data_IF_410903271603
#
_entry.id   IF_410903271603
#
_cell.length_a   1.000
_cell.length_b   1.000
_cell.length_c   1.000
_cell.angle_alpha   90.00
_cell.angle_beta   90.00
_cell.angle_gamma   90.00
#
_symmetry.space_group_name_H-M   'P 1'
#
loop_
_entity.id
_entity.type
_entity.pdbx_description
1 polymer ?
#
# COMPACT_ATOMS: atom_id res chain seq x y z
N UNK A 1 46.49 35.67 -29.90
CA UNK A 1 45.93 34.68 -28.74
C UNK A 1 44.58 35.49 -28.43
N UNK A 2 43.53 34.62 -28.58
CA UNK A 2 42.32 34.78 -28.43
C UNK A 2 41.86 33.84 -26.81
N UNK A 3 41.61 34.02 -26.09
CA UNK A 3 41.42 32.83 -24.89
C UNK A 3 39.80 33.11 -24.87
N UNK A 4 39.09 32.59 -25.64
CA UNK A 4 37.57 32.06 -25.64
C UNK A 4 37.09 31.22 -24.29
N UNK A 5 37.01 31.70 -23.27
CA UNK A 5 36.32 32.02 -21.97
C UNK A 5 34.91 31.21 -22.62
N UNK A 6 35.04 29.85 -22.80
CA UNK A 6 33.57 29.24 -22.67
C UNK A 6 33.00 29.07 -21.42
N UNK A 7 31.66 29.88 -21.04
CA UNK A 7 30.60 29.89 -20.11
C UNK A 7 30.38 28.35 -20.16
N UNK A 8 29.97 27.30 -19.35
CA UNK A 8 29.39 26.65 -19.26
C UNK A 8 28.51 27.32 -18.20
N UNK A 9 27.56 27.50 -18.59
CA UNK A 9 26.35 27.59 -18.03
C UNK A 9 25.47 26.26 -17.55
N UNK A 10 25.95 25.29 -16.28
CA UNK A 10 25.42 24.23 -16.49
C UNK A 10 23.61 24.42 -15.81
N UNK A 11 22.55 24.20 -16.97
CA UNK A 11 21.15 24.26 -16.80
C UNK A 11 21.01 23.10 -15.21
N UNK A 12 20.89 23.67 -14.65
CA UNK A 12 20.47 23.03 -13.45
C UNK A 12 18.97 22.75 -13.61
N UNK A 13 18.48 21.68 -14.12
CA UNK A 13 16.84 21.51 -14.62
C UNK A 13 16.45 21.10 -13.13
N UNK A 14 15.90 22.04 -12.47
CA UNK A 14 14.99 22.11 -11.71
C UNK A 14 13.98 21.28 -11.47
N UNK A 15 14.46 20.01 -10.65
CA UNK A 15 13.91 19.01 -10.76
C UNK A 15 12.51 19.61 -10.15
N UNK A 16 10.93 19.25 -10.87
CA UNK A 16 9.85 19.59 -10.19
C UNK A 16 9.65 19.00 -9.25
N UNK A 17 8.50 19.39 -8.15
CA UNK A 17 8.19 19.13 -6.86
C UNK A 17 7.30 17.90 -7.01
N UNK A 18 7.25 17.03 -6.29
CA UNK A 18 6.12 15.93 -6.17
C UNK A 18 4.71 16.31 -6.52
N UNK A 19 4.29 17.54 -5.91
CA UNK A 19 3.05 17.80 -6.46
C UNK A 19 2.82 18.38 -8.14
N UNK A 20 4.14 19.09 -8.62
CA UNK A 20 3.89 19.34 -9.91
C UNK A 20 3.80 17.53 -10.45
N UNK A 21 4.59 16.91 -10.35
CA UNK A 21 4.58 15.57 -10.98
C UNK A 21 2.95 15.07 -10.77
N UNK A 22 2.46 15.22 -10.19
CA UNK A 22 1.32 14.66 -9.43
C UNK A 22 0.49 15.05 -10.85
N UNK A 23 0.25 16.56 -10.76
CA UNK A 23 -0.62 16.97 -11.59
C UNK A 23 -0.43 17.07 -12.86
N UNK A 24 0.35 16.66 -13.76
CA UNK A 24 1.11 16.06 -14.74
C UNK A 24 0.42 14.87 -15.27
N UNK A 25 0.55 13.85 -14.24
CA UNK A 25 0.71 12.16 -14.27
C UNK A 25 -1.18 12.46 -14.32
N UNK A 26 -2.21 12.87 -13.73
CA UNK A 26 -3.62 13.36 -13.84
C UNK A 26 -3.76 13.52 -15.26
N UNK A 27 -3.06 14.47 -15.68
CA UNK A 27 -3.50 14.74 -17.24
C UNK A 27 -2.66 14.01 -17.96
N UNK A 28 -1.96 12.64 -17.96
CA UNK A 28 -1.64 11.83 -18.56
C UNK A 28 -2.69 11.18 -19.67
N UNK A 29 -2.80 10.58 -20.82
CA UNK A 29 -3.42 10.36 -20.98
C UNK A 29 -3.99 8.59 -20.62
N UNK A 30 -2.54 7.53 -20.21
CA UNK A 30 -2.65 6.66 -19.48
C UNK A 30 -3.51 6.97 -17.95
N UNK A 31 -3.41 7.73 -17.50
CA UNK A 31 -4.21 8.24 -15.99
C UNK A 31 -5.21 8.23 -16.16
N UNK A 32 -6.11 9.11 -17.05
CA UNK A 32 -7.15 9.27 -17.91
C UNK A 32 -7.85 8.13 -18.23
N UNK A 33 -7.13 6.91 -19.16
CA UNK A 33 -7.63 5.84 -19.86
C UNK A 33 -7.75 4.90 -18.72
N UNK A 34 -7.27 4.42 -18.06
CA UNK A 34 -7.04 4.00 -16.25
C UNK A 34 -8.47 4.25 -15.56
N UNK A 35 -8.60 5.85 -15.51
CA UNK A 35 -10.12 5.87 -14.65
C UNK A 35 -11.36 5.46 -15.85
N UNK A 36 -11.07 5.84 -16.65
CA UNK A 36 -12.28 5.49 -17.72
C UNK A 36 -12.33 3.71 -17.50
N UNK A 37 -11.33 3.19 -17.66
CA UNK A 37 -11.24 1.48 -18.05
C UNK A 37 -11.84 1.04 -16.35
N UNK A 38 -11.57 1.50 -15.44
CA UNK A 38 -11.80 0.63 -14.01
C UNK A 38 -13.49 1.49 -14.16
N UNK A 39 -14.03 2.25 -14.21
CA UNK A 39 -15.44 3.15 -14.16
C UNK A 39 -16.12 1.79 -14.92
N UNK A 40 -15.93 1.81 -16.42
CA UNK A 40 -16.59 0.65 -17.30
C UNK A 40 -16.42 -0.38 -16.58
N UNK A 41 -15.70 -0.95 -16.21
CA UNK A 41 -15.43 -2.54 -15.62
C UNK A 41 -15.63 -2.85 -14.26
N UNK A 42 -15.11 -1.97 -12.92
CA UNK A 42 -15.85 -2.26 -12.06
C UNK A 42 -16.74 -1.54 -11.14
N UNK A 43 -17.29 -0.36 -11.33
CA UNK A 43 -18.33 -0.05 -11.03
C UNK A 43 -19.56 -0.96 -11.55
N UNK A 44 -19.82 -1.77 -12.96
CA UNK A 44 -20.37 -2.02 -13.51
C UNK A 44 -20.50 -3.62 -12.73
N UNK A 45 -19.49 -3.87 -12.66
CA UNK A 45 -19.07 -5.46 -11.82
C UNK A 45 -19.38 -5.51 -10.25
N UNK A 46 -19.02 -4.09 -9.57
CA UNK A 46 -19.47 -4.45 -7.84
C UNK A 46 -21.09 -3.64 -7.84
N UNK A 47 -21.64 -3.65 -8.75
CA UNK A 47 -23.38 -2.92 -8.90
C UNK A 47 -23.72 -4.69 -9.34
N UNK A 48 -23.27 -5.17 -10.23
CA UNK A 48 -23.89 -6.57 -10.52
C UNK A 48 -24.06 -7.39 -8.89
N UNK A 49 -22.55 -7.56 -8.30
CA UNK A 49 -22.68 -8.35 -7.09
C UNK A 49 -23.27 -7.83 -5.80
N UNK A 50 -23.12 -6.46 -5.69
CA UNK A 50 -24.24 -6.13 -4.74
C UNK A 50 -25.73 -6.25 -4.77
N UNK A 51 -25.85 -6.06 -5.96
CA UNK A 51 -27.56 -6.95 -6.18
C UNK A 51 -28.01 -8.27 -6.15
N UNK A 52 -26.76 -8.78 -6.11
CA UNK A 52 -26.93 -10.65 -5.87
C UNK A 52 -26.56 -11.21 -4.31
N UNK A 53 -26.25 -9.67 -3.53
CA UNK A 53 -25.59 -10.03 -2.27
C UNK A 53 -26.94 -9.59 -1.45
N UNK A 54 -27.94 -8.34 -2.24
CA UNK A 54 -28.89 -8.00 -1.86
C UNK A 54 -30.18 -8.83 -1.12
N UNK A 55 -30.10 -9.52 -2.15
CA UNK A 55 -31.00 -11.10 -2.15
C UNK A 55 -30.09 -11.75 -1.22
N UNK A 56 -29.02 -12.07 -0.65
CA UNK A 56 -28.93 -13.22 0.20
C UNK A 56 -28.71 -12.87 1.56
N UNK A 57 -29.28 -11.18 2.09
CA UNK A 57 -29.22 -10.75 3.41
C UNK A 57 -27.44 -10.01 3.95
N UNK A 58 -26.56 -10.56 2.96
CA UNK A 58 -25.23 -9.81 3.44
C UNK A 58 -24.84 -8.89 3.01
N UNK A 59 -23.73 -8.38 3.56
CA UNK A 59 -23.33 -6.57 3.53
C UNK A 59 -23.24 -6.06 2.13
N UNK A 60 -23.28 -5.23 1.80
CA UNK A 60 -22.67 -4.48 0.98
C UNK A 60 -21.59 -4.38 0.77
N UNK A 61 -20.93 -4.51 -0.78
CA UNK A 61 -18.89 -3.82 -0.38
C UNK A 61 -18.81 -2.68 -1.03
N UNK A 62 -18.89 -1.86 -0.67
CA UNK A 62 -18.67 -0.21 -0.88
C UNK A 62 -17.70 0.07 -1.70
N UNK A 63 -17.78 1.17 -3.15
CA UNK A 63 -17.12 1.41 -3.91
C UNK A 63 -15.70 1.56 -3.49
N UNK A 64 -15.36 3.06 -2.60
CA UNK A 64 -14.13 3.40 -2.32
C UNK A 64 -13.50 1.93 -1.56
N UNK A 65 -13.81 1.31 -1.04
CA UNK A 65 -13.55 -0.20 -0.74
C UNK A 65 -12.61 -1.06 -1.65
N UNK A 66 -13.30 -1.17 -2.63
CA UNK A 66 -12.90 -2.06 -3.99
C UNK A 66 -12.10 -1.40 -4.66
N UNK A 67 -11.87 -0.13 -4.80
CA UNK A 67 -10.80 0.67 -5.61
C UNK A 67 -9.72 0.71 -4.76
N UNK A 68 -10.18 1.28 -3.66
CA UNK A 68 -8.65 1.10 -2.66
C UNK A 68 -7.89 0.07 -2.59
N UNK A 69 -8.39 -1.53 -3.09
CA UNK A 69 -8.08 -2.82 -2.88
C UNK A 69 -7.01 -3.01 -4.18
N UNK A 70 -7.95 -2.61 -5.55
CA UNK A 70 -8.07 -2.69 -6.52
C UNK A 70 -6.55 -1.64 -6.50
N UNK A 71 -6.53 -0.84 -6.53
CA UNK A 71 -5.14 0.84 -5.95
C UNK A 71 -3.68 -0.32 -5.31
N UNK A 72 -4.15 -1.18 -4.34
CA UNK A 72 -2.88 -1.83 -3.21
C UNK A 72 -2.54 -3.12 -4.50
N UNK A 73 -3.44 -3.98 -4.72
CA UNK A 73 -3.06 -4.85 -6.15
C UNK A 73 -2.32 -4.16 -7.16
N UNK A 74 -2.36 -2.85 -7.85
CA UNK A 74 -1.43 -2.60 -9.08
C UNK A 74 -0.32 -1.85 -8.09
N UNK A 75 -0.60 -1.52 -7.41
CA UNK A 75 0.55 -1.08 -6.48
C UNK A 75 2.03 -2.40 -6.27
N UNK A 76 1.65 -3.56 -6.35
CA UNK A 76 2.35 -4.51 -6.30
C UNK A 76 2.73 -5.35 -7.62
N UNK A 77 1.77 -4.97 -8.87
CA UNK A 77 2.02 -5.47 -9.95
C UNK A 77 3.07 -4.08 -10.83
N UNK A 78 3.29 -3.29 -9.80
CA UNK A 78 4.45 -2.21 -10.46
C UNK A 78 3.59 -1.42 -11.83
N UNK A 79 2.12 -1.41 -11.16
CA UNK A 79 1.50 -0.12 -12.16
C UNK A 79 0.71 1.05 -11.43
N UNK A 80 2.24 1.74 -11.17
CA UNK A 80 2.21 2.97 -10.00
C UNK A 80 1.14 4.22 -10.66
N UNK A 81 0.32 4.11 -11.51
CA UNK A 81 -0.01 5.55 -12.45
C UNK A 81 -1.40 4.57 -12.36
N UNK A 82 -1.65 3.31 -12.49
CA UNK A 82 -3.09 2.65 -12.74
C UNK A 82 -3.38 2.83 -11.07
N UNK A 83 -3.04 2.58 -10.33
CA UNK A 83 -2.28 2.13 -8.74
C UNK A 83 -2.83 3.43 -8.59
N UNK A 84 -2.35 4.75 -9.11
CA UNK A 84 -2.78 6.26 -8.62
C UNK A 84 -4.15 6.12 -8.60
N UNK A 85 -4.15 5.96 -10.67
CA UNK A 85 -5.95 6.18 -10.74
C UNK A 85 -7.03 5.50 -9.63
N UNK A 86 -6.92 4.43 -9.71
CA UNK A 86 -7.86 3.65 -8.71
C UNK A 86 -7.92 4.48 -7.47
N UNK A 87 -6.92 4.76 -6.94
CA UNK A 87 -6.69 5.14 -5.13
C UNK A 87 -7.69 6.52 -5.51
N UNK A 88 -7.59 7.28 -6.46
CA UNK A 88 -8.76 8.64 -7.16
C UNK A 88 -10.14 8.27 -7.22
N UNK A 89 -10.17 7.33 -7.62
CA UNK A 89 -11.22 6.11 -8.11
C UNK A 89 -12.49 6.30 -6.21
N UNK A 90 -11.27 5.90 -5.68
CA UNK A 90 -11.67 5.63 -4.50
C UNK A 90 -11.73 6.67 -3.29
N UNK A 91 -11.13 7.69 -3.46
CA UNK A 91 -11.45 9.09 -2.94
C UNK A 91 -12.61 9.48 -3.41
N UNK A 92 -12.51 9.86 -4.34
CA UNK A 92 -14.16 10.46 -5.28
C UNK A 92 -15.71 9.36 -4.66
N UNK A 93 -15.43 8.66 -4.52
CA UNK A 93 -16.50 7.74 -4.02
C UNK A 93 -16.62 7.64 -2.63
N UNK A 94 -15.48 8.00 -1.65
CA UNK A 94 -15.55 7.90 -0.08
C UNK A 94 -16.68 9.28 -0.07
N UNK A 95 -17.51 8.87 0.77
CA UNK A 95 -18.80 10.41 1.38
C UNK A 95 -18.34 10.32 3.01
N UNK A 96 -18.36 9.05 3.48
CA UNK A 96 -18.26 9.26 5.01
C UNK A 96 -16.94 8.82 5.65
N UNK A 97 -16.74 9.51 7.00
CA UNK A 97 -15.09 9.43 7.32
C UNK A 97 -14.59 7.90 7.21
N UNK A 98 -15.52 6.73 7.67
CA UNK A 98 -15.02 4.70 7.37
C UNK A 98 -14.66 5.33 6.31
N UNK A 99 -14.93 5.63 4.94
CA UNK A 99 -14.84 5.53 3.26
C UNK A 99 -13.42 6.53 3.14
N UNK A 100 -13.77 7.45 3.70
CA UNK A 100 -12.23 8.59 3.30
C UNK A 100 -11.11 8.10 4.01
N UNK A 101 -11.31 7.33 5.34
CA UNK A 101 -10.25 6.59 5.68
C UNK A 101 -9.38 5.70 4.92
N UNK A 102 -9.86 4.66 4.54
CA UNK A 102 -9.77 3.32 3.79
C UNK A 102 -8.95 4.33 2.16
N UNK A 103 -10.14 5.31 1.38
CA UNK A 103 -8.92 6.13 0.51
C UNK A 103 -8.49 6.56 0.63
N UNK A 104 -8.07 7.53 1.45
CA UNK A 104 -6.86 8.26 1.89
C UNK A 104 -5.50 6.89 1.95
N UNK A 105 -6.20 6.05 3.02
CA UNK A 105 -4.59 4.98 2.97
C UNK A 105 -4.36 4.38 1.59
N UNK A 106 -5.05 4.54 0.92
CA UNK A 106 -4.91 3.40 -0.46
C UNK A 106 -3.65 4.90 -0.93
N UNK A 107 -4.72 5.80 -1.16
CA UNK A 107 -3.75 7.31 -1.81
C UNK A 107 -2.17 7.47 -1.54
N UNK A 108 -2.26 7.37 0.00
CA UNK A 108 -0.77 7.17 -0.25
C UNK A 108 0.08 6.45 -0.30
N UNK A 109 -0.41 4.89 -0.41
CA UNK A 109 0.44 3.90 -0.62
C UNK A 109 0.68 3.91 -2.05
N UNK A 110 -0.16 4.37 -3.11
CA UNK A 110 -0.20 4.53 -4.49
C UNK A 110 0.97 5.86 -4.67
N UNK A 111 1.11 6.86 -3.59
CA UNK A 111 1.94 8.06 -4.08
C UNK A 111 3.43 7.60 -3.56
N UNK A 112 3.49 6.47 -2.57
CA UNK A 112 4.68 6.12 -2.40
C UNK A 112 5.16 5.28 -3.14
N UNK A 113 4.79 4.11 -3.96
CA UNK A 113 4.79 3.80 -4.99
C UNK A 113 5.12 4.03 -6.53
N UNK A 114 4.69 5.25 -6.32
CA UNK A 114 5.15 6.32 -7.27
C UNK A 114 6.67 7.17 -6.99
N UNK A 115 6.92 6.78 -5.88
CA UNK A 115 8.45 7.44 -5.60
C UNK A 115 7.92 8.90 -5.14
N UNK A 116 6.71 9.21 -4.83
CA UNK A 116 6.15 10.52 -4.60
C UNK A 116 5.89 10.04 -2.43
N UNK A 117 7.27 10.00 -1.94
CA UNK A 117 6.88 9.96 -0.52
C UNK A 117 6.33 11.21 0.65
N UNK A 118 6.75 12.66 0.10
CA UNK A 118 6.34 13.36 0.97
C UNK A 118 5.11 13.56 0.74
N UNK A 119 4.31 13.94 -0.47
CA UNK A 119 3.34 13.59 -0.99
C UNK A 119 2.00 12.79 0.14
N UNK A 120 2.88 11.29 -0.27
CA UNK A 120 2.58 10.32 0.51
C UNK A 120 2.10 10.41 1.84
N UNK A 121 3.34 10.66 2.36
CA UNK A 121 3.56 10.97 3.79
C UNK A 121 2.38 11.87 4.22
N UNK A 122 2.23 13.01 3.76
CA UNK A 122 1.06 14.23 4.10
C UNK A 122 -0.47 13.55 3.55
N UNK A 123 -0.74 12.61 2.58
CA UNK A 123 -2.29 11.66 2.98
C UNK A 123 -2.34 10.70 3.95
N UNK A 124 -0.80 9.89 4.26
CA UNK A 124 -1.30 8.82 5.44
C UNK A 124 -1.44 9.84 6.30
N UNK A 125 -0.79 11.09 7.16
CA UNK A 125 -1.10 12.03 8.08
C UNK A 125 -2.70 12.19 8.06
N UNK A 126 -3.46 12.22 6.60
CA UNK A 126 -4.72 13.05 6.82
C UNK A 126 -5.47 11.56 7.30
N UNK A 127 -5.57 10.40 6.49
CA UNK A 127 -5.56 9.17 6.64
C UNK A 127 -5.81 8.87 8.52
N UNK A 128 -4.65 8.59 9.19
CA UNK A 128 -4.59 8.89 10.41
C UNK A 128 -5.56 9.89 11.64
N UNK A 129 -5.72 10.78 10.52
CA UNK A 129 -6.53 12.11 11.47
C UNK A 129 -7.84 11.45 11.57
N UNK A 130 -8.51 10.87 10.61
CA UNK A 130 -9.75 10.10 10.42
C UNK A 130 -10.06 9.00 11.27
N UNK A 131 -8.77 8.26 11.27
CA UNK A 131 -8.72 6.82 12.19
C UNK A 131 -9.47 7.23 13.94
N UNK A 132 -8.66 8.44 14.22
CA UNK A 132 -9.22 9.16 15.57
C UNK A 132 -10.74 9.38 15.82
N UNK A 133 -11.52 10.07 14.70
CA UNK A 133 -12.31 10.14 14.79
C UNK A 133 -13.61 9.39 14.47
N UNK A 134 -13.27 8.10 14.55
CA UNK A 134 -14.48 7.43 13.79
C UNK A 134 -14.31 6.09 14.97
N UNK A 135 -15.59 6.18 15.56
CA UNK A 135 -16.05 4.72 16.20
C UNK A 135 -16.90 4.24 15.07
N UNK A 136 -15.72 3.42 14.78
CA UNK A 136 -16.31 2.11 13.16
C UNK A 136 -16.67 1.21 14.08
N UNK A 137 -18.49 1.41 14.04
CA UNK A 137 -19.35 -0.09 13.92
C UNK A 137 -19.04 -0.60 13.54
N UNK A 138 -19.48 -2.41 13.42
CA UNK A 138 -18.97 -3.82 13.29
C UNK A 138 -18.96 -3.44 11.31
N UNK A 139 -20.18 -2.48 11.08
CA UNK A 139 -20.42 -2.54 9.51
C UNK A 139 -19.21 -2.20 8.64
N UNK A 140 -18.69 -1.36 9.85
CA UNK A 140 -17.78 -0.84 9.18
C UNK A 140 -16.30 -1.23 9.20
N UNK A 141 -16.28 -2.71 9.49
CA UNK A 141 -14.73 -3.47 10.10
C UNK A 141 -13.74 -3.92 9.40
N UNK A 142 -14.41 -4.20 7.80
CA UNK A 142 -13.90 -4.34 6.73
C UNK A 142 -12.66 -3.35 5.46
N UNK A 143 -13.56 -2.08 5.54
CA UNK A 143 -12.67 -0.45 5.66
C UNK A 143 -12.00 -0.17 6.74
N UNK A 144 -12.06 -0.80 8.28
CA UNK A 144 -11.44 -0.31 9.15
C UNK A 144 -9.47 -1.10 8.85
N UNK A 145 -10.32 -2.69 9.11
CA UNK A 145 -8.93 -3.52 8.65
C UNK A 145 -8.29 -2.96 7.48
N UNK A 146 -8.78 -2.88 6.35
CA UNK A 146 -8.10 -2.55 4.71
C UNK A 146 -6.88 -1.07 5.62
N UNK A 147 -7.84 -0.52 6.05
CA UNK A 147 -7.32 0.78 6.15
C UNK A 147 -6.36 0.67 6.90
N UNK A 148 -6.19 0.07 7.77
CA UNK A 148 -4.87 0.08 9.34
C UNK A 148 -3.91 -0.53 7.92
N UNK A 149 -4.41 -1.91 7.96
CA UNK A 149 -3.56 -2.38 7.18
C UNK A 149 -2.74 -1.83 5.48
N UNK A 150 -3.42 -1.46 5.14
CA UNK A 150 -2.62 -0.01 3.98
C UNK A 150 -1.64 0.73 4.91
N UNK A 151 -2.24 1.46 5.98
CA UNK A 151 -1.10 2.33 6.43
C UNK A 151 0.20 1.39 6.92
N UNK A 152 0.04 0.22 7.66
CA UNK A 152 0.64 -0.79 7.86
C UNK A 152 1.71 -0.96 6.80
N UNK A 153 1.36 -1.15 5.57
CA UNK A 153 2.41 -1.08 4.62
C UNK A 153 3.36 -0.13 4.27
N UNK A 154 2.30 1.41 4.31
CA UNK A 154 3.11 2.51 4.06
C UNK A 154 3.92 2.73 5.50
N UNK A 155 3.84 2.38 7.02
CA UNK A 155 4.48 2.68 8.03
C UNK A 155 5.99 1.79 7.53
N UNK A 156 5.52 0.34 7.32
CA UNK A 156 6.71 -0.56 6.67
C UNK A 156 7.72 0.73 5.62
N UNK A 157 6.91 1.30 4.30
CA UNK A 157 7.69 2.20 3.38
C UNK A 157 8.06 3.34 3.97
N UNK A 158 7.94 3.75 5.30
CA UNK A 158 8.68 5.01 5.92
C UNK A 158 9.73 4.19 6.88
N UNK A 159 9.80 3.05 7.05
CA UNK A 159 11.22 2.18 7.94
C UNK A 159 10.75 2.43 9.54
N UNK A 160 9.48 2.66 9.59
CA UNK A 160 8.43 2.86 11.30
C UNK A 160 8.10 1.32 11.45
N UNK A 161 9.07 1.08 11.96
CA UNK A 161 9.35 -0.57 12.45
C UNK A 161 7.42 -0.73 13.70
N UNK A 162 7.62 -0.28 14.70
CA UNK A 162 7.05 0.03 15.81
C UNK A 162 5.51 0.21 15.07
N UNK A 163 5.48 1.39 13.96
CA UNK A 163 3.95 1.82 14.12
C UNK A 163 3.34 0.62 13.00
N UNK A 164 4.26 -0.24 12.04
CA UNK A 164 3.58 -1.61 11.18
C UNK A 164 3.37 -2.24 12.15
N UNK A 165 3.98 -2.69 12.91
CA UNK A 165 3.79 -3.74 13.91
C UNK A 165 2.55 -3.31 14.55
N UNK A 166 2.01 -2.19 15.19
CA UNK A 166 0.59 -1.85 15.86
C UNK A 166 -0.47 -2.07 14.42
N UNK A 167 -0.42 -1.38 13.94
CA UNK A 167 -0.90 -1.36 12.19
C UNK A 167 -1.17 -2.21 11.89
N UNK A 168 -0.87 -3.92 12.13
CA UNK A 168 -1.14 -5.28 11.44
C UNK A 168 -1.47 -6.27 12.70
N UNK A 169 -1.70 -5.67 13.65
CA UNK A 169 -1.85 -6.37 14.80
C UNK A 169 -3.53 -6.93 14.48
N UNK A 170 -4.25 -6.08 14.24
CA UNK A 170 -5.67 -6.18 13.77
C UNK A 170 -6.07 -7.51 13.01
N UNK A 171 -5.48 -7.26 12.00
CA UNK A 171 -5.69 -7.88 10.91
C UNK A 171 -4.92 -8.84 11.00
N UNK A 172 -3.98 -9.03 11.84
CA UNK A 172 -2.99 -10.70 11.69
C UNK A 172 -4.16 -11.29 13.45
N UNK A 173 -4.63 -11.09 14.07
CA UNK A 173 -5.82 -11.54 14.90
C UNK A 173 -6.97 -12.14 13.64
N UNK A 174 -7.66 -11.01 13.30
CA UNK A 174 -8.73 -11.45 12.02
C UNK A 174 -8.05 -12.63 10.88
N UNK A 175 -6.76 -12.51 10.74
CA UNK A 175 -7.24 -13.77 9.66
C UNK A 175 -6.25 -15.24 10.34
N UNK A 176 -5.82 -15.00 11.31
CA UNK A 176 -5.11 -16.20 12.19
C UNK A 176 -3.42 -15.71 11.96
N UNK A 177 -3.24 -14.84 11.44
CA UNK A 177 -1.94 -14.64 10.74
C UNK A 177 -0.92 -14.22 11.75
N UNK A 178 -0.67 -14.19 12.89
CA UNK A 178 -0.10 -14.19 14.26
C UNK A 178 1.27 -13.30 14.02
N UNK A 179 1.85 -14.20 12.81
CA UNK A 179 3.35 -13.11 12.68
C UNK A 179 3.14 -12.10 11.87
N UNK A 180 2.14 -11.79 11.51
CA UNK A 180 2.01 -10.14 10.09
C UNK A 180 2.75 -9.23 10.92
N UNK A 181 2.10 -8.86 12.38
CA UNK A 181 2.83 -7.63 12.97
C UNK A 181 4.22 -7.55 12.79
N UNK A 182 4.74 -8.70 13.78
CA UNK A 182 5.79 -9.06 13.86
C UNK A 182 7.27 -8.96 12.63
N UNK A 183 6.63 -9.55 11.43
CA UNK A 183 7.33 -9.51 10.48
C UNK A 183 6.85 -8.22 9.28
N UNK A 184 6.05 -7.64 9.64
CA UNK A 184 6.06 -6.12 9.14
C UNK A 184 7.15 -5.31 10.31
N UNK A 185 7.36 -5.30 11.35
CA UNK A 185 8.70 -4.99 12.53
C UNK A 185 9.96 -5.09 11.43
N UNK A 186 10.08 -6.39 11.04
CA UNK A 186 11.09 -6.67 10.53
C UNK A 186 11.72 -5.99 9.33
N UNK A 187 10.87 -6.03 8.64
CA UNK A 187 11.00 -5.27 7.33
C UNK A 187 10.98 -3.85 7.22
N UNK A 188 10.30 -2.77 8.12
CA UNK A 188 10.53 -1.65 8.62
C UNK A 188 12.01 -1.72 8.85
N UNK A 189 12.48 -2.42 9.36
CA UNK A 189 14.18 -2.18 9.94
C UNK A 189 15.04 -2.52 8.75
N UNK A 190 14.35 -3.59 7.55
CA UNK A 190 15.13 -3.48 6.93
C UNK A 190 14.99 -1.82 5.38
N UNK A 191 13.99 -1.15 5.49
CA UNK A 191 13.18 -0.16 4.76
C UNK A 191 14.82 1.24 5.35
N UNK A 192 14.74 0.60 6.88
CA UNK A 192 15.26 1.88 7.28
C UNK A 192 16.32 2.02 7.09
N UNK A 193 17.56 0.66 7.45
CA UNK A 193 18.86 0.84 7.59
C UNK A 193 19.77 0.50 6.51
N UNK A 194 20.92 0.43 6.72
CA UNK A 194 22.05 0.28 6.14
C UNK A 194 22.10 -1.34 6.66
N UNK A 195 22.97 -1.98 5.79
CA UNK A 195 22.69 -3.44 6.22
C UNK A 195 23.31 -4.22 7.33
N UNK A 196 24.38 -3.70 7.95
CA UNK A 196 25.20 -4.13 9.05
C UNK A 196 24.41 -3.74 10.44
N UNK A 197 23.06 -3.16 10.29
CA UNK A 197 22.95 -2.49 11.22
C UNK A 197 21.36 -3.43 11.42
N UNK A 198 20.96 -3.91 10.25
CA UNK A 198 20.13 -4.17 9.92
C UNK A 198 19.46 -5.77 10.48
N UNK A 199 20.78 -6.28 10.23
CA UNK A 199 20.71 -7.68 10.48
C UNK A 199 20.66 -7.93 11.79
N UNK A 200 21.75 -7.12 12.74
CA UNK A 200 21.36 -7.09 14.29
C UNK A 200 20.43 -6.38 14.68
N UNK A 201 19.35 -5.73 14.51
CA UNK A 201 17.92 -5.42 14.75
C UNK A 201 17.37 -6.64 14.46
N UNK A 202 17.25 -7.38 13.49
CA UNK A 202 16.51 -8.28 13.27
C UNK A 202 16.92 -9.33 13.80
N UNK A 203 17.79 -10.24 14.59
CA UNK A 203 18.46 -10.94 15.53
C UNK A 203 17.95 -10.86 16.63
N UNK A 204 18.07 -9.35 17.29
CA UNK A 204 17.50 -8.68 18.49
C UNK A 204 16.00 -9.26 18.45
N UNK A 205 15.14 -9.11 16.90
CA UNK A 205 14.18 -8.98 17.08
C UNK A 205 13.72 -10.83 17.46
N UNK A 206 14.34 -11.57 16.39
CA UNK A 206 13.90 -12.89 16.59
C UNK A 206 14.20 -13.65 18.32
N UNK A 207 15.25 -13.00 19.16
CA UNK A 207 15.39 -13.34 19.88
C UNK A 207 14.99 -13.13 21.13
N UNK A 208 14.04 -12.01 21.07
CA UNK A 208 12.54 -12.13 22.34
C UNK A 208 11.45 -13.72 22.46
N UNK A 209 11.39 -13.46 23.75
CA UNK A 209 10.71 -14.54 24.15
C UNK A 209 9.02 -14.84 24.11
N UNK A 210 8.56 -13.79 23.57
CA UNK A 210 7.24 -13.72 23.21
C UNK A 210 7.09 -13.70 22.02
N UNK A 211 7.72 -14.03 21.09
CA UNK A 211 7.28 -13.71 19.39
C UNK A 211 7.52 -15.19 19.41
N UNK A 212 6.19 -15.84 18.35
CA UNK A 212 5.83 -17.15 18.18
C UNK A 212 6.86 -17.89 17.27
N UNK A 213 6.98 -19.21 17.31
CA UNK A 213 7.90 -19.53 16.11
C UNK A 213 7.63 -19.29 14.56
N UNK A 214 6.19 -19.41 13.94
CA UNK A 214 5.84 -19.28 13.09
C UNK A 214 6.54 -17.36 12.73
N UNK A 215 6.63 -16.29 13.65
CA UNK A 215 6.81 -15.27 13.69
C UNK A 215 8.02 -14.93 13.01
N UNK A 216 9.29 -15.90 14.34
CA UNK A 216 10.34 -16.37 13.78
C UNK A 216 11.21 -17.01 12.46
N UNK A 217 10.04 -17.83 11.98
CA UNK A 217 10.62 -18.26 10.36
C UNK A 217 10.22 -16.84 9.45
N UNK A 218 9.27 -16.34 9.70
CA UNK A 218 9.00 -15.01 8.66
C UNK A 218 10.20 -13.99 8.83
N UNK A 219 10.48 -13.65 9.77
CA UNK A 219 12.18 -12.95 10.47
C UNK A 219 13.48 -13.24 9.79
N UNK A 220 13.56 -14.58 9.60
CA UNK A 220 14.78 -15.52 8.79
C UNK A 220 14.41 -15.52 7.58
N UNK A 221 13.38 -15.46 7.17
CA UNK A 221 13.23 -14.70 5.48
C UNK A 221 13.34 -13.83 5.02
N UNK A 222 13.22 -12.67 5.52
CA UNK A 222 13.56 -11.87 5.46
C UNK A 222 15.02 -11.20 5.87
N UNK A 223 15.68 -11.78 7.11
CA UNK A 223 17.06 -11.77 7.07
C UNK A 223 17.93 -12.14 6.31
N UNK A 224 17.56 -13.61 5.59
CA UNK A 224 18.00 -13.43 4.43
C UNK A 224 17.86 -13.15 2.96
N UNK A 225 16.78 -12.03 2.57
CA UNK A 225 17.03 -11.36 2.26
C UNK A 225 17.31 -9.92 1.88
N UNK A 226 17.16 -9.48 3.57
CA UNK A 226 18.54 -8.72 3.93
C UNK A 226 19.98 -8.87 3.24
N UNK A 227 20.24 -10.10 3.90
CA UNK A 227 21.75 -10.61 3.21
C UNK A 227 21.95 -10.90 1.55
N UNK A 228 20.99 -11.25 0.97
CA UNK A 228 21.29 -10.86 -0.17
C UNK A 228 21.27 -9.58 -1.10
N UNK A 229 20.87 -9.02 -0.81
CA UNK A 229 21.29 -6.95 -1.38
C UNK A 229 21.82 -6.45 -0.35
N UNK A 230 23.46 -6.65 0.34
CA UNK A 230 24.26 -6.31 0.74
C UNK A 230 24.88 -5.51 -0.31
N UNK A 231 24.82 -3.80 -0.01
CA UNK A 231 25.11 -2.91 -0.82
C UNK A 231 24.14 -2.46 -2.14
N UNK A 232 22.45 -3.46 -2.51
CA UNK A 232 21.92 -2.57 -3.00
C UNK A 232 20.77 -2.17 -2.60
N UNK A 233 21.04 -1.50 -1.50
CA UNK A 233 19.48 -1.19 -0.89
C UNK A 233 18.65 -0.68 -1.30
N UNK A 234 18.38 -0.26 -2.63
CA UNK A 234 17.17 0.23 -3.51
C UNK A 234 16.64 -1.31 -3.97
N UNK A 235 17.34 -2.20 -4.14
CA UNK A 235 16.63 -2.87 -4.47
C UNK A 235 15.86 -4.03 -3.17
N UNK A 236 17.27 -3.84 -1.97
CA UNK A 236 16.01 -4.85 -1.02
C UNK A 236 15.20 -3.76 -0.39
N UNK A 237 14.91 -2.32 -0.53
CA UNK A 237 13.53 -1.80 -0.58
C UNK A 237 12.63 -1.90 -0.88
N UNK A 238 12.73 -2.73 -2.45
CA UNK A 238 11.57 -2.37 -2.88
C UNK A 238 10.80 -3.90 -3.22
N UNK A 239 11.40 -5.26 -3.18
CA UNK A 239 11.65 -6.49 -2.56
C UNK A 239 10.87 -6.84 -1.61
N UNK A 240 11.54 -6.53 -0.08
CA UNK A 240 10.67 -6.00 1.02
C UNK A 240 8.98 -5.39 1.06
N UNK A 241 8.89 -4.28 0.08
CA UNK A 241 7.62 -3.72 0.08
C UNK A 241 6.93 -4.74 -0.41
N UNK A 242 7.20 -4.88 -1.74
CA UNK A 242 6.53 -6.23 -2.31
C UNK A 242 5.99 -7.61 -1.32
N UNK A 243 6.82 -7.98 -0.53
CA UNK A 243 7.23 -8.95 0.11
C UNK A 243 5.59 -8.57 1.27
N UNK A 244 5.88 -7.33 1.79
CA UNK A 244 5.01 -7.04 3.16
C UNK A 244 3.85 -6.93 2.12
N UNK A 245 3.07 -6.61 1.07
CA UNK A 245 1.90 -5.56 0.16
C UNK A 245 1.68 -7.21 -0.04
N UNK A 246 2.48 -8.19 -0.55
CA UNK A 246 1.71 -9.55 -0.78
C UNK A 246 0.99 -10.55 0.07
N UNK A 247 1.76 -10.21 1.43
CA UNK A 247 1.38 -10.83 2.81
C UNK A 247 -0.03 -10.35 3.23
N UNK A 248 0.03 -8.96 3.34
CA UNK A 248 -0.89 -8.48 3.28
C UNK A 248 -2.28 -8.63 2.87
N UNK A 249 -2.18 -8.80 1.76
CA UNK A 249 -3.07 -8.81 0.63
C UNK A 249 -3.98 -10.15 0.94
N UNK A 250 -3.13 -11.30 0.80
CA UNK A 250 -3.46 -12.62 1.12
C UNK A 250 -3.83 -12.54 2.39
N UNK A 251 -3.60 -11.94 3.40
CA UNK A 251 -4.56 -11.98 4.76
C UNK A 251 -5.31 -11.27 4.71
N UNK A 252 -5.32 -10.20 3.79
CA UNK A 252 -6.90 -9.16 3.58
C UNK A 252 -7.95 -10.36 2.50
N UNK A 253 -7.23 -11.00 1.94
CA UNK A 253 -8.16 -11.97 1.85
C UNK A 253 -9.17 -12.97 2.09
N UNK A 254 -8.12 -13.43 3.15
CA UNK A 254 -8.25 -14.21 4.50
C UNK A 254 -9.62 -13.40 5.46
N UNK A 255 -9.35 -12.56 5.45
CA UNK A 255 -10.58 -11.59 6.21
C UNK A 255 -11.46 -10.83 5.21
N UNK A 256 -11.62 -11.39 3.96
CA UNK A 256 -12.18 -10.75 3.06
C UNK A 256 -13.29 -11.77 2.56
N UNK A 257 -14.17 -11.39 2.15
CA UNK A 257 -15.19 -12.72 1.23
C UNK A 257 -14.42 -13.02 -0.21
N UNK A 258 -14.76 -13.95 -0.65
CA UNK A 258 -14.48 -14.55 -1.84
C UNK A 258 -14.49 -13.37 -3.03
N UNK A 259 -15.86 -12.98 -2.98
CA UNK A 259 -16.01 -11.67 -4.13
C UNK A 259 -15.35 -10.66 -3.68
N UNK A 260 -14.67 -9.67 -2.79
CA UNK A 260 -13.75 -8.59 -2.80
C UNK A 260 -12.48 -8.92 -3.47
N UNK A 261 -11.80 -10.45 -3.13
CA UNK A 261 -10.82 -10.82 -3.57
C UNK A 261 -11.12 -10.88 -5.24
N UNK A 262 -11.89 -12.15 -5.59
CA UNK A 262 -12.36 -11.97 -7.03
C UNK A 262 -12.35 -10.63 -7.77
N UNK A 263 -12.75 -9.55 -7.03
CA UNK A 263 -12.93 -8.26 -7.75
C UNK A 263 -11.64 -7.39 -8.13
N UNK A 264 -10.78 -7.87 -7.08
CA UNK A 264 -9.28 -7.13 -6.74
C UNK A 264 -8.61 -8.28 -8.38
N UNK A 265 -8.98 -9.10 -8.15
CA UNK A 265 -8.26 -9.83 -8.49
C UNK A 265 -8.25 -9.62 -10.40
N UNK A 266 -9.32 -9.50 -10.67
CA UNK A 266 -9.96 -8.93 -12.02
C UNK A 266 -9.36 -7.97 -12.47
N UNK A 267 -8.74 -6.47 -11.72
CA UNK A 267 -8.31 -5.49 -11.88
C UNK A 267 -7.00 -5.44 -12.21
N UNK A 268 -6.34 -6.05 -11.46
CA UNK A 268 -4.83 -6.93 -11.68
C UNK A 268 -4.73 -7.51 -12.65
N UNK A 269 -5.37 -8.29 -13.03
CA UNK A 269 -5.05 -9.49 -14.23
C UNK A 269 -5.77 -8.44 -15.69
N UNK A 270 -6.51 -7.78 -15.31
CA UNK A 270 -7.09 -6.75 -16.17
C UNK A 270 -5.84 -5.70 -16.79
N UNK A 271 -4.61 -5.34 -16.10
CA UNK A 271 -3.58 -4.91 -15.69
C UNK A 271 -2.66 -5.28 -16.54
N UNK A 272 -2.10 -6.04 -16.45
CA UNK A 272 -1.39 -7.61 -16.80
C UNK A 272 -1.28 -8.12 -18.12
N UNK A 273 -2.47 -7.77 -18.82
CA UNK A 273 -3.02 -7.44 -20.25
C UNK A 273 -2.86 -6.52 -21.24
N UNK A 274 -2.14 -5.28 -21.00
CA UNK A 274 -1.89 -4.35 -21.22
C UNK A 274 -0.29 -4.11 -21.87
#
# INVERSE_FOLDING_TARGET
MSVSVLFLVACASTQKSEKAQYEETRKSFSYVSFQKLSKHTVDPSLELYNKKVKSAEADEVHKELVHSMASVGLALGQYPVFSLAEAELARKAASDDPGKYVAYSAFSLALYSNGWEGLGAEYAAKARLLANGVELDRKYQKSRITAKAILGMVAVSQGDGPAAEALFAELAEESGQEWLPIASHGAAIIIDGPSLQTVEKIETLVSRSDIPFSAKQKLLELQILADTYQGEQGKAKVEVSELITKWSLDALREVGDASTASLVDSVVKLAAKQ
#
